data_IF_117615434279
#
_entry.id   IF_117615434279
#
_cell.length_a   1.000
_cell.length_b   1.000
_cell.length_c   1.000
_cell.angle_alpha   90.00
_cell.angle_beta   90.00
_cell.angle_gamma   90.00
#
_symmetry.space_group_name_H-M   'P 1'
#
loop_
_entity.id
_entity.type
_entity.pdbx_description
1 polymer ?
#
# COMPACT_ATOMS: atom_id res chain seq x y z
N UNK A 1 -25.13 10.95 -9.98
CA UNK A 1 -24.27 9.37 -9.94
C UNK A 1 -23.33 9.58 -8.80
N UNK A 2 -24.10 7.67 -8.24
CA UNK A 2 -23.30 7.14 -6.93
C UNK A 2 -22.18 7.14 -6.98
N UNK A 3 -21.34 7.34 -6.22
CA UNK A 3 -19.97 7.90 -6.17
C UNK A 3 -19.53 6.24 -6.26
N UNK A 4 -18.34 5.35 -6.65
CA UNK A 4 -18.05 4.77 -6.58
C UNK A 4 -17.93 3.79 -5.49
N UNK A 5 -18.14 2.69 -5.03
CA UNK A 5 -18.38 2.10 -3.91
C UNK A 5 -16.82 1.96 -3.75
N UNK A 6 -16.48 2.39 -2.03
CA UNK A 6 -14.66 2.42 -1.43
C UNK A 6 -14.45 1.36 -0.34
N UNK A 7 -13.63 0.73 -0.95
CA UNK A 7 -13.04 -0.96 -0.33
C UNK A 7 -11.86 -0.33 0.47
N UNK A 8 -12.09 -1.48 1.64
CA UNK A 8 -10.79 -0.78 2.77
C UNK A 8 -9.95 -1.63 2.56
N UNK A 9 -9.30 -1.12 2.31
CA UNK A 9 -7.21 -1.63 1.57
C UNK A 9 -6.63 -1.97 3.89
N UNK A 10 -6.28 -3.03 3.88
CA UNK A 10 -5.40 -3.35 4.90
C UNK A 10 -4.13 -3.80 4.75
N UNK A 11 -3.18 -3.10 5.14
CA UNK A 11 -1.84 -2.89 4.81
C UNK A 11 -0.69 -3.33 6.32
N UNK A 12 -0.08 -4.23 5.99
CA UNK A 12 0.50 -4.67 7.44
C UNK A 12 2.06 -4.37 6.64
N UNK A 13 3.12 -3.52 7.96
CA UNK A 13 4.06 -3.20 7.52
C UNK A 13 4.95 -5.06 8.05
N UNK A 14 6.13 -5.47 7.15
CA UNK A 14 6.63 -6.98 7.85
C UNK A 14 8.11 -6.36 7.97
N UNK A 15 8.85 -5.57 7.61
CA UNK A 15 9.87 -4.93 7.70
C UNK A 15 10.76 -3.87 7.00
N UNK A 16 11.58 -3.20 7.83
CA UNK A 16 12.39 -2.09 7.16
C UNK A 16 13.59 -2.60 6.52
N UNK A 17 13.61 -1.92 5.48
CA UNK A 17 15.25 -2.58 4.73
C UNK A 17 16.16 -1.06 4.92
N UNK A 18 17.28 -1.54 3.93
CA UNK A 18 18.26 -0.06 4.28
C UNK A 18 18.24 1.02 4.70
N UNK A 19 18.84 0.59 6.36
CA UNK A 19 18.77 1.24 7.64
C UNK A 19 17.79 2.48 7.25
N UNK A 20 16.24 1.93 7.22
CA UNK A 20 15.34 2.13 7.40
C UNK A 20 14.25 3.23 6.37
N UNK A 21 15.16 3.44 4.75
CA UNK A 21 14.83 4.14 4.41
C UNK A 21 13.39 3.52 3.28
N UNK A 22 13.38 2.30 3.47
CA UNK A 22 12.52 1.29 3.04
C UNK A 22 11.48 0.44 3.71
N UNK A 23 10.58 0.39 3.33
CA UNK A 23 9.34 -0.20 4.11
C UNK A 23 9.06 -1.60 2.88
N UNK A 24 8.91 -2.54 3.05
CA UNK A 24 7.83 -4.28 2.67
C UNK A 24 7.18 -4.47 3.49
N UNK A 25 6.15 -4.93 3.26
CA UNK A 25 4.78 -5.48 3.82
C UNK A 25 3.78 -6.13 2.78
N UNK A 26 2.49 -6.23 2.82
CA UNK A 26 1.65 -6.58 2.41
C UNK A 26 0.58 -5.65 2.42
N UNK A 27 -0.60 -5.65 1.07
CA UNK A 27 -1.85 -5.02 1.30
C UNK A 27 -3.04 -5.96 0.82
N UNK A 28 -4.21 -5.74 1.55
CA UNK A 28 -5.32 -7.07 0.94
C UNK A 28 -6.49 -5.71 0.20
N UNK A 29 -7.31 -6.23 -0.58
CA UNK A 29 -8.24 -4.99 -0.62
C UNK A 29 -8.99 -6.20 -1.42
N UNK A 30 -10.66 -6.22 -1.36
CA UNK A 30 -11.34 -6.07 -2.26
C UNK A 30 -11.28 -8.26 -2.91
N UNK A 31 -10.82 -8.43 -1.63
CA UNK A 31 -10.41 -10.56 -2.15
C UNK A 31 -9.25 -10.07 -2.75
N UNK A 32 -8.48 -9.58 -3.29
CA UNK A 32 -7.39 -9.28 -3.73
C UNK A 32 -5.54 -9.24 -2.58
N UNK A 33 -4.70 -9.64 -2.80
CA UNK A 33 -3.71 -9.63 -1.95
C UNK A 33 -1.85 -9.43 -2.90
N UNK A 34 -1.51 -8.28 -2.55
CA UNK A 34 -0.23 -7.84 -2.95
C UNK A 34 1.10 -7.69 -1.93
N UNK A 35 2.20 -7.68 -2.59
CA UNK A 35 3.32 -7.83 -1.44
C UNK A 35 3.78 -6.12 -2.53
N UNK A 36 4.03 -5.43 -1.64
CA UNK A 36 4.56 -4.04 -1.83
C UNK A 36 5.92 -3.72 -1.07
N UNK A 37 7.22 -2.73 -1.77
CA UNK A 37 7.87 -2.32 -1.26
C UNK A 37 7.80 -0.53 -1.61
N UNK A 38 8.47 -0.30 -0.61
CA UNK A 38 8.54 1.04 -0.76
C UNK A 38 9.75 2.15 -0.32
N UNK A 39 10.14 2.35 -0.86
CA UNK A 39 11.80 3.19 -0.69
C UNK A 39 11.41 4.57 -0.88
N UNK A 40 11.01 5.37 0.67
CA UNK A 40 10.60 6.46 0.50
C UNK A 40 11.83 7.81 0.15
N UNK A 41 13.07 7.22 0.56
CA UNK A 41 14.15 8.25 -0.22
C UNK A 41 13.88 8.78 -1.67
N UNK A 42 13.13 7.75 -2.46
CA UNK A 42 13.43 7.64 -4.16
C UNK A 42 11.86 8.11 -4.80
N UNK A 43 11.18 7.50 -3.20
CA UNK A 43 9.56 7.48 -4.16
C UNK A 43 9.39 6.64 -4.88
N UNK A 44 9.78 5.54 -4.78
CA UNK A 44 9.95 4.15 -5.77
C UNK A 44 9.14 3.08 -4.88
N UNK A 45 8.03 2.83 -5.80
CA UNK A 45 6.68 1.91 -4.98
C UNK A 45 6.73 0.77 -6.15
N UNK A 46 7.31 -0.52 -5.60
CA UNK A 46 6.94 -2.10 -6.02
C UNK A 46 5.77 -2.57 -5.76
N UNK A 47 5.05 -3.13 -6.69
CA UNK A 47 3.92 -3.82 -5.98
C UNK A 47 3.64 -5.34 -6.86
N UNK A 48 3.56 -6.01 -5.86
CA UNK A 48 3.51 -7.55 -7.01
C UNK A 48 2.30 -8.67 -6.04
N UNK A 49 1.83 -9.24 -6.70
CA UNK A 49 1.75 -9.54 -8.66
C UNK A 49 1.18 -8.86 -9.18
N UNK A 50 1.48 -8.36 -10.34
CA UNK A 50 1.19 -7.26 -11.63
C UNK A 50 -0.91 -7.32 -11.35
N UNK A 51 -1.38 -8.05 -11.38
CA UNK A 51 -2.53 -8.37 -11.48
C UNK A 51 -3.20 -7.38 -10.43
N UNK A 52 -4.40 -6.73 -11.12
CA UNK A 52 -4.92 -5.52 -9.92
C UNK A 52 -4.00 -4.43 -8.94
N UNK A 53 -2.71 -4.72 -10.14
CA UNK A 53 -2.13 -3.42 -9.32
C UNK A 53 -2.60 -1.95 -9.37
N UNK A 54 -3.05 -1.85 -10.82
CA UNK A 54 -3.27 -0.35 -11.26
C UNK A 54 -4.07 -0.11 -10.52
N UNK A 55 -5.06 -1.12 -9.75
CA UNK A 55 -5.95 -0.43 -8.87
C UNK A 55 -5.70 0.07 -7.73
N UNK A 56 -4.77 -0.54 -6.93
CA UNK A 56 -4.53 -0.45 -5.97
C UNK A 56 -3.21 0.90 -5.24
N UNK A 57 -2.57 0.84 -7.43
CA UNK A 57 -0.75 1.24 -6.72
C UNK A 57 -1.07 2.99 -6.29
N UNK A 58 -2.14 3.91 -7.32
CA UNK A 58 -2.57 5.01 -7.12
C UNK A 58 -2.43 5.06 -5.44
N UNK A 59 -3.32 4.20 -4.84
CA UNK A 59 -3.90 4.68 -3.57
C UNK A 59 -2.93 4.14 -2.48
N UNK A 60 -2.15 3.19 -2.86
CA UNK A 60 -1.47 3.25 -2.06
C UNK A 60 -0.21 4.37 -1.77
N UNK A 61 -0.03 4.59 -3.18
CA UNK A 61 1.37 5.67 -3.23
C UNK A 61 1.04 6.67 -2.16
N UNK A 62 -0.30 7.39 -2.56
CA UNK A 62 -0.90 8.42 -1.82
C UNK A 62 -0.92 8.02 -0.17
N UNK A 63 -1.46 7.02 0.12
CA UNK A 63 -1.23 6.80 1.25
C UNK A 63 0.12 6.48 1.77
N UNK A 64 0.96 5.69 1.37
CA UNK A 64 2.69 5.70 1.64
C UNK A 64 2.60 7.32 1.98
N UNK A 65 3.18 7.71 0.83
CA UNK A 65 3.63 9.32 1.21
C UNK A 65 2.92 10.00 2.30
N UNK A 66 1.44 9.96 2.68
CA UNK A 66 0.93 10.25 3.73
C UNK A 66 1.44 9.98 5.02
N UNK A 67 1.79 8.92 5.05
CA UNK A 67 2.31 7.95 6.62
C UNK A 67 3.72 8.70 6.65
N UNK A 68 4.71 9.70 6.01
CA UNK A 68 5.72 10.37 6.05
C UNK A 68 6.82 9.50 6.99
N UNK A 69 7.05 8.16 6.71
CA UNK A 69 8.12 7.77 7.46
C UNK A 69 7.84 7.06 9.07
N UNK A 70 6.17 6.78 9.38
CA UNK A 70 5.99 6.49 10.40
C UNK A 70 5.53 4.94 10.23
N UNK A 71 5.76 4.65 9.04
CA UNK A 71 5.03 3.04 9.14
C UNK A 71 6.33 1.97 9.56
N UNK A 72 5.79 1.20 10.79
CA UNK A 72 6.56 0.73 11.69
C UNK A 72 6.72 -0.81 11.44
N UNK A 73 7.30 -1.85 11.53
CA UNK A 73 7.54 -3.22 11.64
C UNK A 73 6.65 -3.90 12.36
N UNK A 74 5.45 -4.51 11.92
CA UNK A 74 4.25 -4.95 12.63
C UNK A 74 3.66 -4.71 12.59
N UNK A 75 2.93 -3.34 12.21
CA UNK A 75 2.04 -2.29 12.26
C UNK A 75 0.95 -2.84 11.08
N UNK A 76 -0.37 -2.57 11.64
CA UNK A 76 -1.54 -2.49 10.49
C UNK A 76 -1.78 -1.10 10.28
N UNK A 77 -2.39 -1.00 9.31
CA UNK A 77 -2.57 0.19 8.41
C UNK A 77 -4.32 0.09 7.86
N UNK A 78 -5.00 1.09 7.28
CA UNK A 78 -5.89 0.92 6.57
C UNK A 78 -6.26 2.07 6.24
N UNK A 79 -6.65 2.06 4.67
CA UNK A 79 -6.71 3.25 3.84
C UNK A 79 -7.74 2.78 3.08
N UNK A 80 -8.75 3.84 2.17
CA UNK A 80 -9.79 3.58 1.50
C UNK A 80 -9.07 3.84 0.20
N UNK A 81 -9.87 2.63 -0.85
CA UNK A 81 -9.68 2.48 -2.23
C UNK A 81 -11.05 3.07 -2.98
N UNK A 82 -10.91 4.26 -3.67
CA UNK A 82 -12.01 3.69 -4.45
C UNK A 82 -11.84 3.67 -5.87
N UNK A 83 -12.13 2.31 -5.82
CA UNK A 83 -11.65 0.75 -7.42
C UNK A 83 -13.13 -0.18 -7.30
N UNK A 84 -13.03 -0.48 -8.06
CA UNK A 84 -14.09 -1.52 -8.49
C UNK A 84 -13.18 -2.93 -8.88
N UNK A 85 -13.08 -4.08 -7.41
CA UNK A 85 -12.54 -5.51 -7.47
C UNK A 85 -13.65 -6.18 -8.24
#
# INVERSE_FOLDING_TARGET
MPALPATTAHLRVLRQCFQAQCVEGEVAAGGFEWQFSWAFDRGELVVEPSLGRALIEDALRRFLVRSDYRLEPGGDYTFMVRARF
#
